data_IF_688409814444
#
_entry.id   IF_688409814444
#
_cell.length_a   1.000
_cell.length_b   1.000
_cell.length_c   1.000
_cell.angle_alpha   90.00
_cell.angle_beta   90.00
_cell.angle_gamma   90.00
#
_symmetry.space_group_name_H-M   'P 1'
#
loop_
_entity.id
_entity.type
_entity.pdbx_description
1 polymer ?
#
# COMPACT_ATOMS: atom_id res chain seq x y z
N UNK A 1 -51.50 -5.21 -50.43
CA UNK A 1 -50.98 -4.47 -49.68
C UNK A 1 -50.76 -5.28 -48.26
N UNK A 2 -49.82 -5.86 -47.61
CA UNK A 2 -49.33 -6.08 -46.96
C UNK A 2 -48.18 -5.80 -46.44
N UNK A 3 -48.92 -4.97 -45.13
CA UNK A 3 -47.23 -4.73 -44.57
C UNK A 3 -46.91 -5.24 -43.21
N UNK A 4 -46.02 -6.19 -43.70
CA UNK A 4 -44.95 -7.43 -42.48
C UNK A 4 -44.21 -5.85 -41.64
N UNK A 5 -44.46 -5.80 -40.88
CA UNK A 5 -43.73 -5.37 -39.34
C UNK A 5 -42.99 -6.43 -38.58
N UNK A 6 -41.67 -6.28 -38.92
CA UNK A 6 -40.71 -6.74 -38.44
C UNK A 6 -40.33 -6.45 -37.39
N UNK A 7 -41.24 -6.85 -36.14
CA UNK A 7 -40.65 -6.44 -34.61
C UNK A 7 -39.25 -6.80 -34.38
N UNK A 8 -37.91 -6.46 -33.90
CA UNK A 8 -37.17 -6.69 -33.68
C UNK A 8 -36.73 -6.04 -32.08
N UNK A 9 -36.74 -7.52 -31.66
CA UNK A 9 -36.54 -7.61 -29.90
C UNK A 9 -35.04 -7.42 -30.08
N UNK A 10 -34.65 -6.75 -29.56
CA UNK A 10 -33.38 -5.98 -28.84
C UNK A 10 -33.26 -6.45 -27.51
N UNK A 11 -32.03 -8.01 -27.30
CA UNK A 11 -32.33 -8.76 -26.28
C UNK A 11 -30.84 -7.42 -25.55
N UNK A 12 -31.38 -7.10 -24.93
CA UNK A 12 -30.28 -6.29 -23.83
C UNK A 12 -29.84 -7.12 -22.68
N UNK A 13 -28.51 -7.86 -23.56
CA UNK A 13 -27.28 -8.44 -22.66
C UNK A 13 -27.14 -7.40 -21.31
N UNK A 14 -27.23 -7.80 -20.53
CA UNK A 14 -26.87 -6.96 -19.22
C UNK A 14 -25.64 -8.04 -18.87
N UNK A 15 -24.48 -7.45 -19.32
CA UNK A 15 -23.00 -7.93 -18.66
C UNK A 15 -22.97 -7.55 -17.52
N UNK A 16 -23.09 -8.37 -16.36
CA UNK A 16 -23.08 -7.93 -15.04
C UNK A 16 -21.20 -8.12 -14.83
N UNK A 17 -20.71 -7.01 -15.09
CA UNK A 17 -19.17 -7.31 -15.09
C UNK A 17 -19.35 -7.26 -13.46
N UNK A 18 -18.64 -8.62 -13.12
CA UNK A 18 -18.46 -9.02 -12.04
C UNK A 18 -17.03 -8.12 -11.75
N UNK A 19 -17.21 -7.45 -10.62
CA UNK A 19 -15.86 -6.38 -10.30
C UNK A 19 -15.16 -7.38 -9.31
N UNK A 20 -14.28 -8.06 -9.84
CA UNK A 20 -13.37 -9.04 -8.68
C UNK A 20 -12.64 -7.91 -8.01
N UNK A 21 -13.36 -8.10 -6.42
CA UNK A 21 -12.44 -6.93 -5.43
C UNK A 21 -11.40 -7.64 -4.94
N UNK A 22 -9.95 -7.22 -6.01
CA UNK A 22 -8.83 -8.21 -5.72
C UNK A 22 -8.63 -8.23 -3.63
N UNK A 23 -8.54 -9.07 -3.34
CA UNK A 23 -7.63 -9.49 -2.02
C UNK A 23 -6.59 -8.53 -2.05
N UNK A 24 -6.61 -7.53 -0.14
CA UNK A 24 -5.45 -6.82 -0.26
C UNK A 24 -4.29 -7.88 -0.30
N UNK A 25 -3.16 -7.37 -1.09
CA UNK A 25 -1.89 -8.17 -1.03
C UNK A 25 -1.41 -8.01 0.61
N UNK A 26 -1.52 -9.53 0.89
CA UNK A 26 -0.39 -9.85 1.86
C UNK A 26 0.99 -9.27 1.72
N UNK A 27 1.76 -8.43 2.42
CA UNK A 27 2.91 -8.61 2.49
C UNK A 27 3.74 -9.67 3.43
N UNK A 28 4.82 -10.06 2.68
CA UNK A 28 5.81 -11.48 3.43
C UNK A 28 6.06 -10.67 4.32
N UNK A 29 7.01 -11.80 5.07
CA UNK A 29 7.56 -11.29 6.30
C UNK A 29 8.92 -10.31 5.83
N UNK A 30 9.85 -10.07 5.21
CA UNK A 30 10.36 -9.41 4.25
C UNK A 30 9.95 -7.87 4.08
N UNK A 31 8.96 -7.86 3.30
CA UNK A 31 8.13 -6.60 3.05
C UNK A 31 7.87 -5.73 4.87
N UNK A 32 7.18 -6.97 5.23
CA UNK A 32 6.25 -6.64 6.66
C UNK A 32 7.50 -5.80 7.64
N UNK A 33 8.75 -6.38 7.94
CA UNK A 33 10.16 -5.95 8.18
C UNK A 33 10.26 -4.57 7.62
N UNK A 34 10.46 -4.38 6.80
CA UNK A 34 11.01 -3.33 6.13
C UNK A 34 9.83 -2.18 6.07
N UNK A 35 8.41 -2.37 5.99
CA UNK A 35 7.50 -1.34 6.03
C UNK A 35 7.60 -0.64 7.52
N UNK A 36 7.75 -1.52 8.54
CA UNK A 36 8.09 -1.10 10.07
C UNK A 36 8.99 -0.36 10.07
N UNK A 37 10.34 -1.03 9.33
CA UNK A 37 11.60 0.38 9.34
C UNK A 37 11.38 1.62 8.93
N UNK A 38 10.34 1.78 7.74
CA UNK A 38 10.14 2.75 7.11
C UNK A 38 9.16 3.40 7.76
N UNK A 39 8.24 2.93 8.22
CA UNK A 39 7.00 3.50 9.74
C UNK A 39 8.26 4.26 10.68
N UNK A 40 9.61 3.96 11.47
CA UNK A 40 10.23 4.09 12.11
C UNK A 40 10.96 5.30 11.10
N UNK A 41 11.12 5.56 10.19
CA UNK A 41 12.05 6.57 9.66
C UNK A 41 10.79 7.89 9.75
N UNK A 42 9.84 7.45 8.82
CA UNK A 42 8.38 8.63 8.79
C UNK A 42 8.24 8.88 9.95
N UNK A 43 8.45 8.34 10.84
CA UNK A 43 7.81 8.97 12.36
C UNK A 43 8.52 9.69 13.06
N UNK A 44 9.66 10.35 12.46
CA UNK A 44 10.27 11.47 12.83
C UNK A 44 9.79 12.71 12.05
N UNK A 45 10.04 13.02 12.45
CA UNK A 45 9.37 14.80 12.07
C UNK A 45 9.58 15.38 10.49
N UNK A 46 11.17 15.44 10.79
CA UNK A 46 11.76 15.46 9.47
C UNK A 46 11.63 14.60 8.02
N UNK A 47 11.13 13.55 7.90
CA UNK A 47 10.70 13.05 7.43
C UNK A 47 9.41 12.18 7.03
N UNK A 48 8.68 13.14 7.79
CA UNK A 48 6.97 12.44 7.77
C UNK A 48 6.94 13.17 6.21
N UNK A 49 5.94 12.25 5.25
CA UNK A 49 5.15 12.39 4.17
C UNK A 49 3.79 12.50 4.03
N UNK A 50 3.37 12.88 3.13
CA UNK A 50 2.05 12.33 2.69
C UNK A 50 1.40 10.68 3.09
N UNK A 51 2.41 10.34 2.06
CA UNK A 51 2.18 8.55 2.62
C UNK A 51 2.35 7.60 4.04
N UNK A 52 2.91 9.40 5.04
CA UNK A 52 3.07 8.48 6.23
C UNK A 52 1.77 7.62 7.07
N UNK A 53 0.64 8.32 6.92
CA UNK A 53 -1.07 7.51 7.43
C UNK A 53 -1.00 6.55 6.64
N UNK A 54 -0.83 6.64 5.29
CA UNK A 54 -0.91 5.03 4.34
C UNK A 54 -0.40 4.01 5.34
N UNK A 55 1.39 4.31 5.29
CA UNK A 55 2.25 3.47 5.80
C UNK A 55 1.69 2.77 7.17
N UNK A 56 1.26 4.04 8.06
CA UNK A 56 0.73 3.40 9.01
C UNK A 56 -0.34 2.94 9.53
N UNK A 57 -1.59 2.86 8.29
CA UNK A 57 -2.29 2.01 7.95
C UNK A 57 -2.13 0.63 7.50
N UNK A 58 -1.27 0.84 6.73
CA UNK A 58 -0.62 -0.44 6.34
C UNK A 58 -0.03 -1.25 7.29
N UNK A 59 1.15 -1.11 7.89
CA UNK A 59 1.47 -1.86 8.73
C UNK A 59 0.77 -2.63 10.12
N UNK A 60 -0.27 -1.42 10.57
CA UNK A 60 -1.45 -2.28 11.18
C UNK A 60 -2.31 -3.23 10.87
N UNK A 61 -2.71 -3.01 9.28
CA UNK A 61 -3.31 -4.38 8.67
C UNK A 61 -2.44 -5.39 8.50
N UNK A 62 -1.74 -5.45 8.32
CA UNK A 62 -0.85 -6.71 7.94
C UNK A 62 -0.30 -7.12 9.65
N UNK A 63 -0.22 -6.64 10.18
CA UNK A 63 -0.12 -7.04 11.67
C UNK A 63 -0.88 -8.40 12.63
N UNK A 64 -0.64 -9.49 11.54
CA UNK A 64 -1.53 -10.18 11.76
C UNK A 64 -1.26 -11.57 11.29
N UNK A 65 -0.85 -12.96 11.89
CA UNK A 65 -1.13 -13.99 11.92
C UNK A 65 1.02 -14.34 10.93
N UNK A 66 1.36 -13.85 12.27
CA UNK A 66 3.26 -14.24 11.53
C UNK A 66 3.89 -14.45 12.93
N UNK A 67 4.86 -15.11 12.80
CA UNK A 67 5.33 -16.11 13.84
C UNK A 67 6.21 -14.96 14.91
N UNK A 68 6.41 -15.06 16.31
CA UNK A 68 6.56 -14.21 16.99
C UNK A 68 7.93 -13.67 16.99
N UNK A 69 8.59 -14.43 16.34
CA UNK A 69 10.31 -13.88 15.84
C UNK A 69 10.39 -12.61 14.78
N UNK A 70 9.44 -12.63 13.68
CA UNK A 70 8.67 -11.74 12.50
C UNK A 70 8.35 -10.07 13.44
N UNK A 71 7.60 -10.44 14.34
CA UNK A 71 6.86 -9.61 15.14
C UNK A 71 8.30 -8.72 15.85
N UNK A 72 9.46 -9.54 16.76
CA UNK A 72 10.23 -8.92 16.84
C UNK A 72 11.34 -8.37 16.18
N UNK A 73 11.55 -9.07 14.97
CA UNK A 73 12.09 -8.53 14.15
C UNK A 73 11.63 -7.47 13.52
N UNK A 74 10.42 -7.05 13.25
CA UNK A 74 9.67 -5.73 12.80
C UNK A 74 10.08 -4.66 13.84
N UNK A 75 9.82 -5.15 15.20
CA UNK A 75 10.01 -3.69 16.17
C UNK A 75 11.51 -3.60 16.08
N UNK A 76 12.06 -4.38 16.23
CA UNK A 76 13.73 -3.68 16.36
C UNK A 76 13.75 -2.83 14.68
N UNK A 77 13.00 -3.17 13.37
CA UNK A 77 13.19 -2.60 12.62
C UNK A 77 13.12 -1.12 12.53
N UNK A 78 11.83 -1.26 12.85
CA UNK A 78 11.12 0.30 13.51
C UNK A 78 12.24 1.34 14.35
N UNK A 79 12.39 0.43 15.07
CA UNK A 79 13.71 1.17 16.21
C UNK A 79 15.09 1.91 15.83
N UNK A 80 15.28 0.52 14.62
CA UNK A 80 16.32 0.87 13.82
C UNK A 80 16.20 2.22 12.56
N UNK A 81 15.35 2.27 12.60
CA UNK A 81 14.60 3.31 11.60
C UNK A 81 14.75 4.44 12.23
N UNK A 82 14.36 4.50 13.28
CA UNK A 82 13.76 6.09 13.84
C UNK A 82 15.31 6.30 14.44
N UNK A 83 16.29 5.53 15.00
CA UNK A 83 17.66 5.93 15.24
C UNK A 83 18.31 6.49 13.85
N UNK A 84 18.68 5.64 13.02
CA UNK A 84 18.66 6.17 11.98
C UNK A 84 18.56 7.47 11.15
N UNK A 85 17.13 7.88 11.18
CA UNK A 85 16.42 8.70 10.95
C UNK A 85 16.51 9.87 11.50
N UNK A 86 17.08 9.99 13.01
CA UNK A 86 17.14 10.70 14.17
C UNK A 86 18.72 10.92 14.06
N UNK A 87 19.86 10.77 13.13
CA UNK A 87 20.90 10.60 13.22
C UNK A 87 21.60 12.10 12.25
N UNK A 88 21.86 12.98 12.44
CA UNK A 88 22.11 14.15 12.23
C UNK A 88 23.42 14.03 11.38
N UNK A 89 23.67 14.87 9.73
CA UNK A 89 24.77 14.81 9.39
C UNK A 89 24.08 14.52 7.42
N UNK A 90 24.82 15.21 6.46
CA UNK A 90 23.86 15.68 5.51
C UNK A 90 23.85 14.35 4.88
N UNK A 91 24.93 13.34 4.66
CA UNK A 91 25.15 12.04 4.06
C UNK A 91 24.10 11.15 4.66
N UNK A 92 23.96 11.34 5.60
CA UNK A 92 23.02 10.02 6.37
C UNK A 92 21.40 10.70 6.16
N UNK A 93 21.28 12.23 6.02
CA UNK A 93 19.97 12.57 5.54
C UNK A 93 19.42 12.66 4.43
N UNK A 94 20.51 12.32 3.40
CA UNK A 94 20.39 12.04 1.85
C UNK A 94 20.14 10.50 2.07
N UNK A 95 20.57 9.57 2.47
CA UNK A 95 20.88 8.07 2.46
C UNK A 95 19.73 7.91 2.86
N UNK A 96 18.60 8.38 4.21
CA UNK A 96 17.05 8.07 4.60
C UNK A 96 16.58 8.77 3.45
N UNK A 97 16.52 9.82 3.24
CA UNK A 97 15.61 10.57 1.92
C UNK A 97 15.63 9.59 0.82
N UNK A 98 16.60 8.86 0.70
CA UNK A 98 16.34 8.02 -0.57
C UNK A 98 15.64 7.02 -0.54
N UNK A 99 15.88 5.97 0.96
CA UNK A 99 15.31 4.92 1.29
C UNK A 99 13.54 5.51 1.13
N UNK A 100 13.27 6.29 1.95
CA UNK A 100 12.21 6.61 2.14
C UNK A 100 11.27 7.06 0.64
N UNK A 101 11.90 7.48 -0.18
CA UNK A 101 11.69 8.07 -2.00
C UNK A 101 11.08 6.86 -2.51
N UNK A 102 12.12 5.55 -2.21
CA UNK A 102 12.56 5.14 -2.89
C UNK A 102 11.52 3.60 -2.09
N UNK A 103 12.09 2.99 -1.36
CA UNK A 103 11.65 1.59 -0.76
C UNK A 103 10.24 1.75 -0.45
N UNK A 104 10.19 2.82 0.48
CA UNK A 104 9.33 2.96 1.19
C UNK A 104 7.98 3.59 0.59
N UNK A 105 8.55 4.16 -0.33
CA UNK A 105 7.64 4.81 -1.23
C UNK A 105 6.53 3.59 -2.25
N UNK A 106 7.40 2.96 -2.55
CA UNK A 106 6.87 1.28 -3.11
C UNK A 106 6.22 0.74 -2.94
N UNK A 107 6.49 0.40 -1.29
CA UNK A 107 5.52 -0.68 -0.75
C UNK A 107 4.29 0.05 -0.27
N UNK A 108 4.16 1.18 -0.05
CA UNK A 108 2.70 1.98 -0.07
C UNK A 108 2.15 1.71 -1.77
N UNK A 109 2.69 2.53 -2.25
CA UNK A 109 2.13 2.28 -4.08
C UNK A 109 1.69 0.61 -4.06
N UNK A 110 2.63 -0.08 -4.49
CA UNK A 110 2.16 -1.79 -4.50
C UNK A 110 1.07 -2.15 -3.36
N UNK A 111 0.40 -1.59 -2.59
CA UNK A 111 -0.34 -1.64 -1.66
C UNK A 111 -1.76 -1.16 -1.93
N UNK A 112 -1.58 0.40 -2.73
CA UNK A 112 -2.60 1.27 -2.79
C UNK A 112 -3.15 0.69 -4.55
N UNK A 113 -2.34 0.16 -5.16
CA UNK A 113 -2.55 -0.23 -6.39
C UNK A 113 -3.37 -1.63 -6.91
N UNK A 114 -3.43 -2.08 -5.40
CA UNK A 114 -4.33 -3.22 -5.55
C UNK A 114 -5.44 -3.16 -4.75
N UNK A 115 -5.86 -2.01 -4.45
CA UNK A 115 -7.04 -1.35 -4.16
C UNK A 115 -7.98 -1.07 -5.16
N UNK A 116 -8.81 -1.67 -5.93
CA UNK A 116 -9.09 -0.71 -7.10
C UNK A 116 -10.14 0.55 -6.52
N UNK A 117 -9.80 1.78 -7.16
CA UNK A 117 -10.21 2.93 -6.75
C UNK A 117 -11.67 2.69 -7.26
N UNK A 118 -12.31 2.68 -6.51
CA UNK A 118 -13.72 2.91 -6.27
C UNK A 118 -14.24 4.23 -6.47
N UNK A 119 -12.98 5.01 -6.15
CA UNK A 119 -13.18 6.33 -5.99
C UNK A 119 -13.30 7.61 -6.96
N UNK A 120 -12.86 7.28 -7.62
CA UNK A 120 -12.03 7.90 -9.05
C UNK A 120 -13.32 7.28 -10.46
N UNK A 121 -14.23 7.03 -9.94
CA UNK A 121 -15.49 6.93 -11.10
C UNK A 121 -16.93 7.79 -10.92
N UNK A 122 -16.65 9.07 -10.43
CA UNK A 122 -17.63 10.43 -10.14
C UNK A 122 -17.16 10.98 -11.36
#
# INVERSE_FOLDING_TARGET
>A
MRFVTATLAIAAACASAAVAVAAPVRLNDVQFIAANRCLGIESTKQFATPDTDALRKLVKEQNWGRDGYIYDKADQARDDGQRDASRSGAENNNRIAAERDGVCRALVSTTTASTPSAAHNM
#
